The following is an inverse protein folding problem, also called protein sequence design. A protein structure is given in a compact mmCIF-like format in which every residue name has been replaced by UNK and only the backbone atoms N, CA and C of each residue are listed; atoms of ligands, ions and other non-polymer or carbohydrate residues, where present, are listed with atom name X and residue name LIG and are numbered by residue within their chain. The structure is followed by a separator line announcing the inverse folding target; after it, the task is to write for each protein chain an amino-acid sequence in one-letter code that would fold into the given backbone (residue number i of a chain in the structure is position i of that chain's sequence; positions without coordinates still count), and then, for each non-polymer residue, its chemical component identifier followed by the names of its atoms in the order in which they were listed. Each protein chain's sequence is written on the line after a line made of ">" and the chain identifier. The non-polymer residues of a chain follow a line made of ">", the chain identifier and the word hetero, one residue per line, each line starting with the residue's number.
data_IF_215028090246
#
_entry.id   IF_215028090246
#
_cell.length_a   1.000
_cell.length_b   1.000
_cell.length_c   1.000
_cell.angle_alpha   90.00
_cell.angle_beta   90.00
_cell.angle_gamma   90.00
#
_symmetry.space_group_name_H-M   'P 1'
#
loop_
_entity.id
_entity.type
_entity.pdbx_description
1 polymer ?
#
# COMPACT_ATOMS: atom_id res chain seq x y z
N UNK A 1 8.93 18.51 9.65
CA UNK A 1 8.06 18.09 8.89
C UNK A 1 6.60 18.45 9.01
N UNK A 2 5.72 19.12 8.42
CA UNK A 2 4.68 19.82 8.32
C UNK A 2 3.81 18.64 7.62
N UNK A 3 3.12 17.94 8.70
CA UNK A 3 1.99 16.73 8.80
C UNK A 3 0.98 17.05 7.62
N UNK A 4 1.34 15.80 6.27
CA UNK A 4 -0.02 16.40 5.59
C UNK A 4 -1.32 15.33 5.70
N UNK A 5 -2.54 15.38 5.26
CA UNK A 5 -3.42 15.15 5.27
C UNK A 5 -3.68 13.68 4.76
N UNK A 6 -4.44 12.82 5.30
CA UNK A 6 -4.68 11.24 4.94
C UNK A 6 -5.72 11.06 4.01
N UNK A 7 -5.44 9.97 3.51
CA UNK A 7 -6.59 9.53 2.40
C UNK A 7 -6.63 8.06 2.98
N UNK A 8 -8.10 7.61 3.69
CA UNK A 8 -8.04 6.25 3.66
C UNK A 8 -8.94 5.36 2.75
N UNK A 9 -8.17 4.53 2.82
CA UNK A 9 -8.16 3.06 1.45
C UNK A 9 -8.72 1.42 1.95
N UNK A 10 -9.82 1.34 2.57
CA UNK A 10 -10.26 0.51 2.89
C UNK A 10 -10.88 -0.43 2.10
N UNK A 11 -9.98 -2.06 1.87
CA UNK A 11 -10.57 -3.30 1.12
C UNK A 11 -11.82 -3.78 2.25
N UNK A 12 -12.58 -4.40 1.58
CA UNK A 12 -13.55 -5.69 1.95
C UNK A 12 -14.27 -6.16 1.48
N UNK A 13 -14.42 -7.70 1.71
CA UNK A 13 -14.56 -9.23 0.94
C UNK A 13 -13.28 -10.17 0.89
N UNK A 14 -13.39 -10.66 -0.63
CA UNK A 14 -12.85 -11.63 -0.47
C UNK A 14 -12.12 -11.51 -1.96
N UNK A 15 -11.06 -11.67 -2.12
CA UNK A 15 -10.12 -12.05 -3.30
C UNK A 15 -10.62 -12.85 -4.27
N UNK A 16 -11.44 -12.77 -5.78
CA UNK A 16 -11.94 -13.89 -6.46
C UNK A 16 -10.95 -14.53 -7.16
N UNK A 17 -11.31 -16.05 -7.30
CA UNK A 17 -10.54 -16.67 -8.50
C UNK A 17 -9.82 -16.00 -9.27
N UNK A 18 -8.55 -15.94 -9.32
CA UNK A 18 -7.40 -15.32 -10.78
C UNK A 18 -6.76 -13.69 -10.19
N UNK A 19 -7.73 -13.17 -9.23
CA UNK A 19 -7.50 -11.93 -8.62
C UNK A 19 -6.25 -11.94 -7.95
N UNK A 20 -5.16 -11.18 -8.15
CA UNK A 20 -3.84 -11.30 -7.53
C UNK A 20 -3.64 -9.87 -6.82
N UNK A 21 -2.74 -9.39 -5.85
CA UNK A 21 -2.37 -8.31 -5.11
C UNK A 21 -2.11 -7.29 -5.91
N UNK A 22 -1.34 -7.24 -6.67
CA UNK A 22 -1.45 -6.64 -7.78
C UNK A 22 -2.40 -5.91 -8.47
N UNK A 23 -3.34 -6.56 -8.75
CA UNK A 23 -5.07 -6.11 -9.44
C UNK A 23 -5.26 -5.44 -8.01
N UNK A 24 -5.63 -5.53 -6.85
CA UNK A 24 -5.70 -4.55 -5.76
C UNK A 24 -5.12 -3.29 -5.82
N UNK A 25 -3.67 -3.25 -6.19
CA UNK A 25 -3.06 -2.14 -6.41
C UNK A 25 -3.46 -1.15 -7.43
N UNK A 26 -3.77 -2.16 -8.83
CA UNK A 26 -4.53 -1.19 -9.91
C UNK A 26 -5.45 -0.54 -9.62
N UNK A 27 -6.69 -1.11 -8.74
CA UNK A 27 -8.03 -0.83 -8.14
C UNK A 27 -8.01 0.15 -7.69
N UNK A 28 -7.21 0.66 -6.64
CA UNK A 28 -6.92 1.79 -5.97
C UNK A 28 -7.41 3.56 -7.02
N UNK A 29 -6.51 3.53 -8.20
CA UNK A 29 -6.55 4.39 -9.05
C UNK A 29 -7.53 4.23 -9.89
N UNK A 30 -8.30 2.82 -10.46
CA UNK A 30 -9.30 2.73 -10.81
C UNK A 30 -10.47 3.09 -10.34
N UNK A 31 -11.12 2.70 -9.14
CA UNK A 31 -12.31 3.46 -8.64
C UNK A 31 -11.76 5.00 -8.12
N UNK A 32 -10.72 5.47 -7.89
CA UNK A 32 -10.54 6.76 -7.91
C UNK A 32 -10.69 7.73 -9.09
N UNK A 33 -10.57 7.14 -9.93
CA UNK A 33 -10.99 7.59 -11.50
C UNK A 33 -12.79 7.25 -11.82
N UNK A 34 -13.38 6.38 -11.31
CA UNK A 34 -14.56 5.99 -11.36
C UNK A 34 -15.27 6.91 -10.64
N UNK A 35 -14.64 7.62 -9.13
CA UNK A 35 -15.07 8.33 -8.40
C UNK A 35 -14.92 9.47 -8.52
N UNK A 36 -14.37 10.13 -9.80
CA UNK A 36 -13.83 11.63 -10.02
C UNK A 36 -12.99 12.34 -9.04
N UNK A 37 -12.47 11.59 -8.36
CA UNK A 37 -10.92 12.01 -7.59
C UNK A 37 -10.01 11.76 -8.08
N UNK A 38 -9.80 11.02 -8.88
CA UNK A 38 -8.57 10.83 -10.27
C UNK A 38 -8.60 11.26 -11.49
N UNK A 39 -8.11 12.17 -12.47
CA UNK A 39 -7.84 12.08 -13.95
C UNK A 39 -7.05 11.83 -14.57
N UNK A 40 -7.05 11.48 -15.97
CA UNK A 40 -5.83 11.09 -16.59
C UNK A 40 -5.26 12.14 -17.40
N UNK A 41 -6.09 13.33 -17.65
CA UNK A 41 -5.81 14.42 -18.10
C UNK A 41 -4.31 15.06 -17.03
N UNK A 42 -3.40 16.14 -17.67
CA UNK A 42 -2.66 16.98 -17.14
C UNK A 42 -3.43 18.03 -17.02
N UNK A 43 -3.93 18.89 -17.68
CA UNK A 43 -5.08 20.17 -17.45
C UNK A 43 -5.83 20.11 -16.78
N UNK A 44 -5.40 20.86 -15.35
CA UNK A 44 -6.54 21.02 -14.22
C UNK A 44 -6.82 19.41 -13.44
N UNK A 45 -5.51 18.63 -13.55
CA UNK A 45 -5.24 17.32 -12.71
C UNK A 45 -5.51 16.91 -11.39
N UNK A 46 -7.02 16.38 -11.41
CA UNK A 46 -7.35 16.06 -9.99
C UNK A 46 -6.76 14.69 -9.20
N UNK A 47 -6.30 14.98 -8.63
CA UNK A 47 -5.38 13.76 -7.74
C UNK A 47 -5.71 13.88 -5.80
N UNK A 48 -6.34 13.06 -5.75
CA UNK A 48 -6.82 13.04 -4.31
C UNK A 48 -5.40 12.77 -3.33
N UNK A 49 -4.99 11.47 -3.66
CA UNK A 49 -3.28 11.42 -3.41
C UNK A 49 -2.52 12.49 -3.19
N UNK A 50 -2.65 13.33 -3.96
CA UNK A 50 -1.40 14.20 -4.05
C UNK A 50 -0.52 14.88 -2.55
N UNK A 51 0.23 14.78 -2.37
CA UNK A 51 0.52 15.20 -1.48
C UNK A 51 0.26 14.96 0.23
N UNK A 52 -0.71 13.78 0.11
CA UNK A 52 -1.04 13.47 1.31
C UNK A 52 -0.12 11.65 1.84
N UNK A 53 -1.40 11.61 2.47
CA UNK A 53 -0.63 10.36 3.22
C UNK A 53 -1.65 8.92 2.60
N UNK A 54 -1.44 8.62 2.27
CA UNK A 54 -1.94 6.98 2.05
C UNK A 54 -2.57 5.89 2.78
N UNK A 55 -3.09 5.89 3.50
CA UNK A 55 -3.69 4.72 4.83
C UNK A 55 -4.31 3.61 4.05
N UNK A 56 -4.08 2.58 4.34
CA UNK A 56 -5.01 1.13 3.52
C UNK A 56 -5.07 -0.17 4.91
N UNK A 57 -6.32 0.04 4.62
CA UNK A 57 -7.04 -1.34 5.80
C UNK A 57 -6.95 -2.41 5.25
N UNK A 58 -7.89 -3.07 5.67
CA UNK A 58 -8.71 -4.57 5.23
C UNK A 58 -8.01 -6.02 4.65
N UNK A 59 -6.86 -5.53 4.71
CA UNK A 59 -5.93 -6.88 4.34
C UNK A 59 -4.56 -7.12 5.31
N UNK A 60 -5.45 -7.55 6.61
CA UNK A 60 -4.34 -7.60 7.92
C UNK A 60 -3.48 -8.61 8.02
N UNK A 61 -3.52 -9.57 6.95
CA UNK A 61 -2.53 -10.83 7.34
C UNK A 61 -1.81 -10.67 5.86
N UNK A 62 -1.85 -9.98 5.12
CA UNK A 62 -0.73 -9.88 4.09
C UNK A 62 0.77 -10.14 4.61
N UNK A 63 1.58 -10.88 4.18
CA UNK A 63 2.95 -10.83 4.59
C UNK A 63 3.62 -9.63 4.27
N UNK A 64 4.45 -9.03 5.10
CA UNK A 64 4.95 -7.97 4.75
C UNK A 64 5.78 -7.65 3.69
N UNK A 65 6.27 -8.36 2.65
CA UNK A 65 6.77 -8.62 1.72
C UNK A 65 5.45 -7.92 0.37
N UNK A 66 4.39 -8.60 0.72
CA UNK A 66 2.94 -8.50 0.00
C UNK A 66 2.46 -7.31 0.15
N UNK A 67 2.18 -7.14 1.87
CA UNK A 67 2.06 -5.73 2.63
C UNK A 67 3.04 -4.14 1.20
N UNK A 68 4.18 -4.77 1.25
CA UNK A 68 5.14 -3.29 -0.10
C UNK A 68 4.78 -3.66 -0.98
N UNK A 69 4.09 -4.09 -1.80
CA UNK A 69 3.65 -3.97 -3.01
C UNK A 69 2.67 -2.97 -3.53
N UNK A 70 1.56 -2.83 -2.16
CA UNK A 70 0.61 -1.42 -2.00
C UNK A 70 1.38 -0.57 -1.64
N UNK A 71 2.05 -0.75 -0.71
CA UNK A 71 2.89 0.77 -0.12
C UNK A 71 3.94 1.37 -0.99
N UNK A 72 4.36 0.60 -2.06
CA UNK A 72 5.48 1.03 -2.73
C UNK A 72 4.68 1.58 -4.21
N UNK A 73 3.49 1.06 -4.55
CA UNK A 73 2.59 1.82 -5.35
C UNK A 73 2.32 3.38 -5.23
N UNK A 74 2.47 3.52 -3.79
CA UNK A 74 1.80 4.73 -3.45
C UNK A 74 2.42 6.10 -3.95
N UNK A 75 3.78 5.91 -4.53
CA UNK A 75 4.37 6.96 -5.44
C UNK A 75 4.07 7.07 -6.40
N UNK A 76 3.76 6.38 -6.88
CA UNK A 76 2.69 6.24 -8.04
C UNK A 76 2.09 7.22 -8.54
N UNK A 77 0.98 7.14 -7.18
CA UNK A 77 -0.01 8.43 -6.75
C UNK A 77 0.27 9.98 -6.04
N UNK A 78 1.90 9.82 -6.49
CA UNK A 78 2.39 11.16 -5.16
C UNK A 78 1.89 11.53 -4.27
N UNK A 79 1.93 10.64 -3.55
CA UNK A 79 1.30 10.18 -2.36
C UNK A 79 2.90 10.78 -1.19
N UNK A 80 2.64 11.70 -0.47
CA UNK A 80 4.09 12.05 0.57
C UNK A 80 4.54 10.90 1.18
N UNK A 81 3.37 9.77 1.47
CA UNK A 81 3.83 8.73 2.49
C UNK A 81 2.65 7.18 2.24
N UNK A 82 3.10 6.18 2.83
CA UNK A 82 2.16 5.18 3.06
C UNK A 82 1.52 4.57 4.24
N UNK A 83 1.13 4.16 5.17
CA UNK A 83 0.76 3.03 6.16
C UNK A 83 -0.48 2.11 5.41
N UNK A 84 -0.08 0.99 5.75
CA UNK A 84 -0.97 -0.21 5.49
C UNK A 84 -0.97 -1.18 7.37
N UNK A 85 -2.29 -1.34 7.33
CA UNK A 85 -2.44 -2.00 8.94
C UNK A 85 -2.65 -3.71 8.57
N UNK A 86 -1.19 -4.04 9.23
CA UNK A 86 -1.18 -5.68 9.42
C UNK A 86 -1.33 -5.98 11.00
N UNK A 87 -1.83 -7.40 10.64
CA UNK A 87 -1.78 -7.95 12.69
C UNK A 87 -0.15 -8.11 12.42
N UNK A 88 -0.30 -9.00 13.59
CA UNK A 88 1.41 -8.71 14.37
C UNK A 88 2.11 -10.04 14.07
N UNK A 89 1.37 -11.06 13.25
CA UNK A 89 1.53 -12.16 13.01
C UNK A 89 2.72 -12.14 11.74
N UNK A 90 2.46 -11.79 10.59
CA UNK A 90 3.00 -11.34 9.51
C UNK A 90 4.45 -10.53 9.91
N UNK A 91 4.25 -9.69 10.90
CA UNK A 91 5.23 -8.82 11.29
C UNK A 91 6.21 -9.84 12.17
N UNK A 92 6.49 -10.68 13.13
CA UNK A 92 7.11 -11.70 13.84
C UNK A 92 7.39 -12.33 13.23
N UNK A 93 6.91 -13.04 11.83
CA UNK A 93 7.14 -13.81 10.98
C UNK A 93 8.65 -13.17 10.35
N UNK A 94 8.35 -11.70 9.92
CA UNK A 94 9.00 -11.44 9.13
C UNK A 94 10.84 -10.96 9.88
N UNK A 95 10.34 -10.28 10.78
CA UNK A 95 11.62 -10.01 12.05
C UNK A 95 12.30 -11.23 12.30
N UNK A 96 11.64 -12.45 12.59
CA UNK A 96 12.24 -13.70 12.86
C UNK A 96 13.06 -14.03 11.86
N UNK A 97 12.69 -14.09 10.37
CA UNK A 97 13.66 -14.12 9.23
C UNK A 97 14.89 -13.59 9.24
N UNK A 98 14.74 -11.79 9.15
CA UNK A 98 15.53 -10.90 9.22
C UNK A 98 16.28 -10.64 10.21
N UNK A 99 16.49 -11.30 11.49
CA UNK A 99 17.15 -11.63 12.76
C UNK A 99 18.42 -12.84 12.10
N UNK A 100 17.79 -13.79 11.17
CA UNK A 100 18.46 -15.01 11.14
C UNK A 100 19.20 -14.70 10.05
N UNK A 101 18.93 -13.70 8.35
CA UNK A 101 19.62 -13.43 7.48
C UNK A 101 20.38 -12.52 8.13
N UNK A 102 20.14 -10.99 8.87
CA UNK A 102 21.37 -10.66 9.35
C UNK A 102 22.34 -10.85 10.17
N UNK A 103 22.55 -12.12 11.08
CA UNK A 103 23.34 -12.85 11.23
C UNK A 103 24.14 -13.78 10.77
N UNK A 104 23.46 -13.80 9.70
CA UNK A 104 24.39 -14.99 8.57
C UNK A 104 25.14 -13.87 7.58
N UNK A 105 24.72 -12.80 7.47
CA UNK A 105 25.80 -11.36 6.66
C UNK A 105 26.66 -11.19 7.05
N UNK A 106 26.56 -11.41 8.30
CA UNK A 106 27.94 -10.81 9.45
C UNK A 106 28.93 -12.24 9.77
N UNK A 107 28.47 -13.54 9.20
CA UNK A 107 29.25 -14.31 9.68
C UNK A 107 30.03 -14.69 8.28
N UNK A 108 29.26 -14.11 7.06
CA UNK A 108 30.27 -14.53 5.72
C UNK A 108 31.53 -13.00 5.93
#
# INVERSE_FOLDING_TARGET
>A
LDMPESVLVRFTGTMQPGITLRDLVHAIPYYAIKNGLLTVAKAGKKNIFSGRILEIEGLPDLKCEQAFELSDASAERSAAGCTIQLNKEPIIEYLNSNITMLKWMIAE
#
